data_IF_941891301373
#
_entry.id   IF_941891301373
#
_cell.length_a   1.000
_cell.length_b   1.000
_cell.length_c   1.000
_cell.angle_alpha   90.00
_cell.angle_beta   90.00
_cell.angle_gamma   90.00
#
_symmetry.space_group_name_H-M   'P 1'
#
loop_
_entity.id
_entity.type
_entity.pdbx_description
1 polymer ?
#
# COMPACT_ATOMS: atom_id res chain seq x y z
N UNK A 1 -38.58 -63.96 -8.56
CA UNK A 1 -37.78 -63.06 -7.56
C UNK A 1 -36.22 -63.04 -8.17
N UNK A 2 -35.77 -61.81 -8.54
CA UNK A 2 -34.19 -61.64 -9.30
C UNK A 2 -33.79 -60.52 -8.19
N UNK A 3 -32.48 -60.74 -7.63
CA UNK A 3 -32.34 -59.61 -6.49
C UNK A 3 -31.71 -58.51 -7.10
N UNK A 4 -31.74 -57.31 -7.34
CA UNK A 4 -30.80 -56.15 -7.82
C UNK A 4 -30.29 -55.68 -7.04
N UNK A 5 -28.65 -56.09 -7.24
CA UNK A 5 -27.51 -55.32 -6.72
C UNK A 5 -27.10 -54.14 -7.26
N UNK A 6 -27.23 -53.54 -6.38
CA UNK A 6 -26.81 -51.67 -5.85
C UNK A 6 -25.09 -51.75 -5.77
N UNK A 7 -24.64 -51.03 -7.21
CA UNK A 7 -23.58 -50.75 -6.67
C UNK A 7 -22.87 -49.01 -6.50
N UNK A 8 -22.40 -49.15 -4.96
CA UNK A 8 -22.55 -47.78 -4.62
C UNK A 8 -21.35 -47.16 -5.46
N UNK A 9 -21.21 -46.09 -6.35
CA UNK A 9 -20.25 -45.23 -6.72
C UNK A 9 -19.60 -44.79 -6.05
N UNK A 10 -18.33 -44.62 -5.71
CA UNK A 10 -18.05 -44.32 -4.68
C UNK A 10 -17.33 -42.66 -5.33
N UNK A 11 -18.04 -41.32 -4.86
CA UNK A 11 -17.64 -40.27 -5.38
C UNK A 11 -16.49 -39.81 -4.27
N UNK A 12 -15.35 -40.05 -4.59
CA UNK A 12 -14.15 -38.83 -4.31
C UNK A 12 -14.51 -37.75 -4.12
N UNK A 13 -14.72 -37.28 -2.76
CA UNK A 13 -14.91 -35.66 -2.87
C UNK A 13 -13.18 -35.49 -2.38
N UNK A 14 -13.40 -34.92 -3.88
CA UNK A 14 -12.07 -34.10 -4.00
C UNK A 14 -12.53 -32.76 -2.72
N UNK A 15 -11.53 -32.16 -1.58
CA UNK A 15 -11.27 -31.57 -0.46
C UNK A 15 -10.87 -30.14 -1.50
N UNK A 16 -12.26 -30.08 -1.83
CA UNK A 16 -11.69 -28.30 -2.23
C UNK A 16 -11.24 -27.53 -1.00
N UNK A 17 -10.17 -27.21 -1.32
CA UNK A 17 -9.19 -26.14 -0.50
C UNK A 17 -9.56 -24.70 -0.74
N UNK A 18 -10.92 -24.43 -0.71
CA UNK A 18 -11.11 -23.12 -0.78
C UNK A 18 -10.22 -22.49 0.14
N UNK A 19 -9.02 -21.70 -0.88
CA UNK A 19 -8.15 -20.60 -0.28
C UNK A 19 -8.84 -19.44 0.47
N UNK A 20 -8.48 -19.27 1.60
CA UNK A 20 -9.35 -17.81 2.06
C UNK A 20 -8.92 -16.73 1.74
N UNK A 21 -9.67 -16.01 1.37
CA UNK A 21 -9.36 -14.87 0.62
C UNK A 21 -8.46 -13.89 1.56
N UNK A 22 -8.18 -12.88 1.04
CA UNK A 22 -7.46 -12.05 2.17
C UNK A 22 -8.14 -11.31 2.71
N UNK A 23 -8.47 -11.00 4.06
CA UNK A 23 -8.98 -10.01 4.69
C UNK A 23 -8.51 -8.42 4.10
N UNK A 24 -9.36 -7.42 3.78
CA UNK A 24 -8.78 -6.13 3.11
C UNK A 24 -9.48 -5.26 3.92
N UNK A 25 -8.28 -4.54 4.00
CA UNK A 25 -8.51 -3.27 4.61
C UNK A 25 -8.87 -2.10 3.95
N UNK A 26 -9.76 -1.26 4.27
CA UNK A 26 -9.96 0.15 3.83
C UNK A 26 -10.93 0.85 4.21
N UNK A 27 -11.01 2.20 3.98
CA UNK A 27 -11.97 3.28 4.82
C UNK A 27 -11.27 4.00 5.95
N UNK A 28 -12.03 4.87 6.81
CA UNK A 28 -11.19 5.52 7.71
C UNK A 28 -10.72 4.95 8.79
N UNK A 29 -9.42 5.18 9.46
CA UNK A 29 -8.77 5.17 10.01
C UNK A 29 -8.77 6.44 11.48
N UNK A 30 -9.73 5.96 11.94
CA UNK A 30 -10.16 7.46 13.14
C UNK A 30 -9.80 7.17 14.40
N UNK A 31 -8.88 6.06 14.73
CA UNK A 31 -8.41 6.05 15.85
C UNK A 31 -6.94 5.58 16.06
N UNK A 32 -5.88 5.97 16.58
CA UNK A 32 -4.32 5.43 16.36
C UNK A 32 -4.59 3.68 16.24
N UNK A 33 -3.59 3.30 14.95
CA UNK A 33 -3.58 1.83 14.07
C UNK A 33 -2.68 1.74 13.53
N UNK A 34 -2.32 0.38 14.52
CA UNK A 34 -0.90 -0.36 14.28
C UNK A 34 -0.87 -1.89 12.69
N UNK A 35 -0.45 -1.21 12.02
CA UNK A 35 -0.16 -2.97 11.29
C UNK A 35 0.89 -3.09 11.84
N UNK A 36 1.23 -4.44 10.97
CA UNK A 36 2.15 -5.63 10.98
C UNK A 36 1.67 -6.87 10.08
N UNK A 37 2.94 -7.79 9.83
CA UNK A 37 2.82 -8.59 8.71
C UNK A 37 2.37 -8.33 7.41
N UNK A 38 1.32 -8.98 6.41
CA UNK A 38 0.56 -9.03 5.55
C UNK A 38 -0.39 -7.79 5.52
N UNK A 39 -0.52 -7.06 5.03
CA UNK A 39 -1.85 -6.35 5.00
C UNK A 39 -2.44 -6.01 3.51
N UNK A 40 -3.44 -6.44 3.17
CA UNK A 40 -4.23 -6.60 2.14
C UNK A 40 -5.03 -5.41 1.44
N UNK A 41 -5.23 -4.62 0.65
CA UNK A 41 -5.89 -3.03 1.06
C UNK A 41 -6.55 -3.21 -0.74
N UNK A 42 -7.97 -2.79 -0.83
CA UNK A 42 -8.59 -2.87 -1.97
C UNK A 42 -9.37 -1.48 -2.05
N UNK A 43 -9.13 -0.68 -1.14
CA UNK A 43 -9.71 0.84 -1.69
C UNK A 43 -9.24 1.51 -0.56
N UNK A 44 -9.24 2.96 -0.66
CA UNK A 44 -8.52 4.11 0.14
C UNK A 44 -8.47 3.72 1.59
N UNK A 45 -7.17 4.16 1.88
CA UNK A 45 -7.17 3.99 3.31
C UNK A 45 -7.09 5.53 4.01
N UNK A 46 -7.95 5.90 4.63
CA UNK A 46 -7.97 7.56 5.34
C UNK A 46 -7.09 7.64 6.39
N UNK A 47 -5.90 8.15 7.30
CA UNK A 47 -5.60 8.33 8.19
C UNK A 47 -6.09 9.86 8.62
N UNK A 48 -6.79 9.61 9.80
CA UNK A 48 -7.94 11.12 9.94
C UNK A 48 -6.88 11.86 10.66
N UNK A 49 -7.24 13.09 10.94
CA UNK A 49 -5.99 14.24 11.08
C UNK A 49 -5.59 14.01 12.72
N UNK A 50 -6.63 13.30 13.42
CA UNK A 50 -5.81 13.25 14.96
C UNK A 50 -5.90 11.28 15.16
N UNK A 51 -5.87 10.78 13.96
CA UNK A 51 -4.96 9.45 14.25
C UNK A 51 -3.74 9.29 13.65
N UNK A 52 -3.05 8.00 14.21
CA UNK A 52 -1.75 7.62 13.62
C UNK A 52 -1.78 6.37 13.12
N UNK A 53 -1.21 5.83 11.80
CA UNK A 53 -0.96 4.66 11.56
C UNK A 53 0.29 4.43 11.61
N UNK A 54 0.80 3.17 12.71
CA UNK A 54 2.46 2.97 12.68
C UNK A 54 2.55 1.87 11.82
N UNK A 55 3.15 1.45 11.19
CA UNK A 55 3.74 0.20 10.80
C UNK A 55 4.92 -0.30 11.23
N UNK A 56 5.02 -1.97 11.23
CA UNK A 56 5.59 -2.05 11.81
C UNK A 56 6.79 -2.97 10.85
N UNK A 57 8.35 -2.95 11.17
CA UNK A 57 9.45 -3.34 10.50
C UNK A 57 8.94 -4.95 10.21
N UNK A 58 9.03 -5.34 8.86
CA UNK A 58 8.93 -5.96 8.10
C UNK A 58 7.52 -6.60 7.37
N UNK A 59 6.18 -5.33 7.44
CA UNK A 59 5.30 -5.41 6.65
C UNK A 59 5.44 -5.20 5.63
N UNK A 60 4.30 -6.07 4.98
CA UNK A 60 3.90 -6.18 3.56
C UNK A 60 2.83 -5.92 3.77
N UNK A 61 2.34 -4.81 2.47
CA UNK A 61 1.09 -4.02 1.94
C UNK A 61 1.43 -3.82 0.63
N UNK A 62 -0.03 -4.78 0.52
CA UNK A 62 -0.58 -5.69 -0.71
C UNK A 62 -1.73 -4.72 -1.38
N UNK A 63 -1.98 -3.90 -2.38
CA UNK A 63 -2.65 -2.74 -2.87
C UNK A 63 -3.37 -3.55 -3.62
N UNK A 64 -4.46 -3.97 -3.97
CA UNK A 64 -5.46 -4.44 -5.08
C UNK A 64 -5.22 -3.48 -6.28
N UNK A 65 -4.68 -4.17 -7.56
CA UNK A 65 -4.36 -3.25 -8.68
C UNK A 65 -5.71 -2.69 -9.21
N UNK A 66 -5.72 -1.44 -9.76
CA UNK A 66 -6.82 -1.14 -10.96
C UNK A 66 -8.09 -1.20 -10.19
N UNK A 67 -8.33 -0.80 -9.07
CA UNK A 67 -9.54 -0.71 -8.38
C UNK A 67 -9.36 0.34 -7.38
N UNK A 68 -10.45 0.40 -6.78
CA UNK A 68 -10.77 1.33 -5.25
C UNK A 68 -12.47 1.07 -4.92
N UNK A 69 -12.30 0.07 -3.73
CA UNK A 69 -14.17 0.17 -3.82
C UNK A 69 -14.56 1.13 -2.92
N UNK A 70 -13.87 2.00 -2.24
CA UNK A 70 -14.03 3.02 -1.82
C UNK A 70 -14.79 4.44 -2.40
N UNK A 71 -13.99 4.45 -4.02
CA UNK A 71 -14.39 5.06 -5.11
C UNK A 71 -14.25 6.33 -4.70
N UNK A 72 -13.02 6.88 -3.73
CA UNK A 72 -12.60 7.90 -2.91
C UNK A 72 -11.62 8.68 -3.44
N UNK A 73 -10.79 9.45 -2.63
CA UNK A 73 -9.29 10.05 -3.02
C UNK A 73 -9.54 11.06 -4.35
N UNK A 74 -8.43 11.09 -5.09
CA UNK A 74 -7.53 11.56 -5.82
C UNK A 74 -7.99 11.27 -7.21
N UNK A 75 -7.81 9.88 -7.41
CA UNK A 75 -8.23 8.64 -8.27
C UNK A 75 -9.34 7.94 -8.05
N UNK A 76 -10.93 7.99 -8.36
CA UNK A 76 -11.55 6.78 -8.06
C UNK A 76 -11.59 5.82 -8.61
N UNK A 77 -10.70 5.48 -9.30
CA UNK A 77 -10.35 4.10 -9.90
C UNK A 77 -9.01 3.35 -9.05
N UNK A 78 -8.58 4.43 -8.45
CA UNK A 78 -7.37 3.37 -8.26
C UNK A 78 -7.23 3.48 -6.27
N UNK A 79 -6.77 2.72 -6.01
CA UNK A 79 -6.65 2.68 -4.23
C UNK A 79 -5.07 3.49 -3.96
N UNK A 80 -5.83 4.25 -2.94
CA UNK A 80 -4.83 5.64 -2.19
C UNK A 80 -4.96 5.07 -0.54
N UNK A 81 -3.13 5.65 0.30
CA UNK A 81 -2.84 5.29 1.29
C UNK A 81 -2.73 7.23 1.33
N UNK A 82 -4.07 7.88 2.44
CA UNK A 82 -4.28 9.17 1.95
C UNK A 82 -4.03 9.19 3.54
N UNK A 83 -2.83 9.92 4.09
CA UNK A 83 -2.44 10.74 5.05
C UNK A 83 -2.78 12.19 5.51
N UNK A 84 -4.10 12.24 6.21
CA UNK A 84 -4.32 13.50 7.32
C UNK A 84 -4.46 13.62 8.11
N UNK A 85 -3.50 12.61 9.05
CA UNK A 85 -3.13 12.68 10.27
C UNK A 85 -1.53 12.71 10.39
N UNK A 86 -1.03 10.96 10.83
CA UNK A 86 0.53 11.12 10.75
C UNK A 86 0.77 9.92 10.52
N UNK A 87 1.53 8.97 9.78
CA UNK A 87 2.40 7.74 9.46
C UNK A 87 3.44 7.66 10.29
N UNK A 88 3.91 7.25 10.24
CA UNK A 88 4.70 6.25 11.17
C UNK A 88 5.42 4.59 10.67
N UNK A 89 5.84 4.60 10.06
CA UNK A 89 6.50 3.34 8.84
C UNK A 89 8.17 3.35 9.09
N UNK A 90 8.62 2.62 9.85
CA UNK A 90 10.29 2.49 10.27
C UNK A 90 9.93 0.91 10.18
N UNK A 91 11.45 1.06 9.08
CA UNK A 91 11.68 -1.02 8.91
C UNK A 91 13.01 -0.87 9.23
N UNK A 92 12.77 -2.16 9.67
CA UNK A 92 14.92 -2.29 10.30
C UNK A 92 16.13 -2.54 8.49
N UNK A 93 17.12 -2.39 9.22
CA UNK A 93 17.67 -2.31 7.65
C UNK A 93 18.47 -3.41 7.80
N UNK A 94 18.59 -4.63 8.43
CA UNK A 94 18.17 -5.76 7.94
C UNK A 94 17.41 -6.82 7.44
N UNK A 95 16.93 -7.19 6.61
CA UNK A 95 15.78 -7.88 6.06
C UNK A 95 14.33 -7.42 6.18
N UNK A 96 14.10 -6.33 7.49
CA UNK A 96 12.83 -6.10 7.56
C UNK A 96 12.26 -4.77 7.24
N UNK A 97 12.48 -4.33 5.96
CA UNK A 97 12.13 -2.96 5.25
C UNK A 97 10.38 -3.39 4.89
N UNK A 98 9.65 -2.35 5.21
CA UNK A 98 8.54 -1.83 4.80
C UNK A 98 8.35 -2.17 3.47
N UNK A 99 7.46 -2.95 3.03
CA UNK A 99 6.98 -2.97 1.66
C UNK A 99 5.59 -2.47 1.08
N UNK A 100 5.39 -1.70 -0.07
CA UNK A 100 4.52 -1.25 -0.28
C UNK A 100 4.21 -1.43 -1.49
N UNK A 101 3.29 -2.38 -2.21
CA UNK A 101 3.60 -2.58 -3.38
C UNK A 101 2.06 -3.49 -3.94
N UNK A 102 2.01 -3.56 -5.33
CA UNK A 102 0.81 -4.10 -6.01
C UNK A 102 0.54 -5.60 -5.61
N UNK A 103 -0.64 -5.90 -5.34
CA UNK A 103 -1.43 -7.56 -4.94
C UNK A 103 -1.48 -8.41 -6.40
N UNK A 104 -0.99 -7.45 -7.53
CA UNK A 104 -1.30 -8.58 -8.82
C UNK A 104 -0.33 -9.49 -8.79
N UNK A 105 -0.66 -10.75 -9.46
CA UNK A 105 0.48 -11.64 -10.14
C UNK A 105 1.80 -11.58 -11.02
N UNK A 106 1.25 -10.48 -11.94
CA UNK A 106 2.17 -9.70 -12.41
C UNK A 106 1.70 -7.82 -12.19
N UNK A 107 2.73 -7.44 -11.72
CA UNK A 107 3.15 -6.51 -11.31
C UNK A 107 3.24 -5.25 -11.99
N UNK A 108 2.44 -4.19 -12.33
CA UNK A 108 2.60 -3.00 -12.99
C UNK A 108 2.58 -1.98 -12.98
N UNK A 109 3.51 -0.88 -12.99
CA UNK A 109 3.40 0.24 -12.88
C UNK A 109 1.75 0.83 -12.79
N UNK A 110 1.37 1.79 -11.89
CA UNK A 110 0.08 2.38 -12.16
C UNK A 110 -1.03 1.20 -11.36
N UNK A 111 -0.93 -0.03 -10.87
CA UNK A 111 -1.51 -0.83 -9.93
C UNK A 111 -2.30 -0.41 -9.35
N UNK A 112 -1.88 0.94 -8.36
CA UNK A 112 -2.53 1.61 -7.08
C UNK A 112 -1.95 3.36 -7.94
N UNK A 113 -3.05 3.67 -6.67
CA UNK A 113 -2.31 5.30 -7.04
C UNK A 113 -0.94 5.81 -6.50
N UNK A 114 -1.00 5.56 -5.24
CA UNK A 114 0.69 5.52 -4.03
C UNK A 114 0.11 6.50 -3.10
N UNK A 115 0.63 7.05 -2.14
CA UNK A 115 1.27 7.07 -0.97
C UNK A 115 1.10 8.96 -0.63
N UNK A 116 -0.52 9.27 -0.31
CA UNK A 116 -0.64 10.82 -0.39
C UNK A 116 -0.60 11.51 1.10
N UNK A 117 0.78 12.17 1.54
CA UNK A 117 0.81 12.64 2.87
C UNK A 117 0.10 14.21 2.94
N UNK A 118 -0.85 14.63 3.00
CA UNK A 118 -1.12 15.85 3.44
C UNK A 118 -1.55 16.22 5.00
N UNK A 119 -1.00 15.48 5.96
CA UNK A 119 -1.18 15.79 6.96
C UNK A 119 0.04 17.15 7.52
N UNK A 120 0.05 18.14 8.04
CA UNK A 120 0.63 19.89 8.15
C UNK A 120 1.19 19.63 9.63
N UNK A 121 0.60 19.16 10.15
CA UNK A 121 0.36 19.70 11.97
C UNK A 121 1.40 18.22 12.54
N UNK A 122 1.66 17.09 11.71
CA UNK A 122 2.55 16.14 12.23
C UNK A 122 3.52 15.65 11.39
N UNK A 123 4.71 15.76 11.84
CA UNK A 123 5.55 14.79 11.07
C UNK A 123 5.21 13.66 10.68
N UNK A 124 5.15 12.93 9.19
CA UNK A 124 5.18 11.85 9.33
C UNK A 124 6.54 11.26 8.49
N UNK A 125 6.67 10.19 8.57
CA UNK A 125 7.81 9.33 8.57
C UNK A 125 7.91 8.31 7.83
N UNK A 126 8.28 7.83 6.91
CA UNK A 126 9.08 6.40 6.30
C UNK A 126 10.28 6.37 6.24
N UNK A 127 10.84 5.15 6.85
CA UNK A 127 12.87 5.10 7.14
C UNK A 127 12.44 3.64 6.39
N UNK A 128 13.33 3.35 6.14
CA UNK A 128 13.83 1.82 5.52
C UNK A 128 12.82 1.43 4.67
N UNK A 129 12.07 2.06 3.46
CA UNK A 129 10.66 1.78 3.40
C UNK A 129 11.27 1.34 1.60
N UNK A 130 10.07 0.13 1.07
CA UNK A 130 9.88 0.17 -0.71
C UNK A 130 8.53 0.62 -0.85
N UNK A 131 8.68 1.18 -1.84
CA UNK A 131 7.46 1.55 -2.63
C UNK A 131 7.20 1.69 -4.12
N UNK A 132 6.66 0.43 -4.22
CA UNK A 132 6.78 0.23 -5.42
C UNK A 132 5.34 0.39 -6.70
N UNK A 133 5.36 -0.03 -8.16
CA UNK A 133 4.02 0.00 -8.87
C UNK A 133 2.79 0.72 -8.76
N UNK A 134 3.04 1.97 -8.04
CA UNK A 134 2.07 2.56 -8.21
C UNK A 134 2.05 4.14 -9.40
N UNK A 135 1.13 4.89 -9.18
CA UNK A 135 1.22 6.11 -10.12
C UNK A 135 2.32 6.64 -9.65
N UNK A 136 2.20 7.29 -8.95
CA UNK A 136 3.02 7.98 -7.76
C UNK A 136 3.56 6.97 -6.74
N UNK A 137 5.02 7.61 -6.48
CA UNK A 137 5.47 6.61 -5.14
C UNK A 137 5.09 7.43 -3.87
N UNK A 138 5.54 8.52 -3.56
CA UNK A 138 5.17 9.42 -2.04
C UNK A 138 4.83 10.67 -2.90
N UNK A 139 3.42 11.14 -2.28
CA UNK A 139 3.43 12.69 -2.59
C UNK A 139 3.11 13.15 -1.24
N UNK A 140 4.27 14.34 -0.93
CA UNK A 140 3.92 15.01 0.19
C UNK A 140 3.52 16.34 -0.66
N UNK A 141 2.08 16.60 -0.05
CA UNK A 141 0.89 17.70 -0.24
C UNK A 141 0.56 18.87 0.75
N UNK A 142 1.52 19.63 0.91
CA UNK A 142 1.71 20.86 1.99
C UNK A 142 2.24 20.28 2.97
N UNK A 143 2.82 19.26 3.06
CA UNK A 143 3.48 18.13 4.81
C UNK A 143 5.06 18.56 4.62
N UNK A 144 5.45 17.72 5.44
CA UNK A 144 6.50 17.77 5.45
C UNK A 144 7.76 16.39 6.11
N UNK A 145 7.27 15.51 5.51
CA UNK A 145 7.41 14.23 6.04
C UNK A 145 9.12 13.94 5.90
N UNK A 146 9.50 12.83 6.70
CA UNK A 146 10.66 12.77 6.20
C UNK A 146 10.65 11.22 5.78
N UNK A 147 11.52 11.11 4.80
CA UNK A 147 11.75 9.93 3.54
C UNK A 147 13.53 9.88 3.73
N UNK A 148 13.77 8.31 4.32
CA UNK A 148 15.08 8.23 4.55
C UNK A 148 15.46 6.70 3.99
N UNK A 149 16.65 6.43 3.62
CA UNK A 149 16.80 5.01 3.63
C UNK A 149 15.92 4.24 2.74
N UNK A 150 14.64 4.84 1.60
CA UNK A 150 13.75 4.83 0.95
C UNK A 150 14.19 4.21 -0.03
N UNK A 151 13.47 3.24 -0.75
CA UNK A 151 13.85 2.74 -2.19
C UNK A 151 11.84 2.47 -2.83
N UNK A 152 12.16 3.73 -3.97
CA UNK A 152 11.29 4.36 -4.51
C UNK A 152 11.32 3.94 -5.76
N UNK A 153 10.73 2.86 -6.14
CA UNK A 153 10.69 1.84 -7.58
C UNK A 153 9.68 1.85 -8.46
N UNK A 154 10.17 2.03 -10.23
CA UNK A 154 8.83 1.23 -10.71
C UNK A 154 7.50 1.66 -10.46
N UNK A 155 7.24 3.20 -10.22
CA UNK A 155 6.05 4.03 -10.11
C UNK A 155 5.97 4.65 -12.13
N UNK A 156 4.67 4.59 -11.77
CA UNK A 156 4.31 5.27 -13.18
C UNK A 156 4.78 6.71 -13.73
N UNK A 157 4.91 7.14 -12.86
CA UNK A 157 5.03 8.89 -12.93
C UNK A 157 6.13 9.48 -12.27
N UNK A 158 5.74 9.98 -11.11
CA UNK A 158 6.84 10.25 -10.30
C UNK A 158 7.54 9.55 -9.17
N UNK A 159 8.73 9.36 -8.44
CA UNK A 159 8.85 8.70 -7.49
C UNK A 159 8.39 9.15 -6.42
N UNK A 160 9.18 10.56 -5.85
CA UNK A 160 8.59 11.16 -4.46
C UNK A 160 7.93 12.85 -5.25
N UNK A 161 7.38 13.50 -5.09
CA UNK A 161 6.61 14.47 -5.25
C UNK A 161 6.55 15.16 -4.22
N UNK A 162 6.66 16.63 -4.05
CA UNK A 162 6.80 17.63 -3.25
C UNK A 162 6.01 18.64 -4.05
N UNK A 163 4.64 18.78 -3.71
CA UNK A 163 3.47 19.45 -4.04
C UNK A 163 3.04 20.46 -2.91
N UNK A 164 2.51 21.73 -3.36
CA UNK A 164 1.82 22.93 -2.89
C UNK A 164 2.57 23.00 -1.29
N UNK A 165 3.77 24.22 -1.93
CA UNK A 165 4.72 24.12 -0.31
C UNK A 165 5.05 22.94 0.46
N UNK A 166 4.88 21.92 -0.06
CA UNK A 166 5.80 21.08 0.49
C UNK A 166 7.30 20.94 0.91
N UNK A 167 7.68 20.48 2.19
CA UNK A 167 9.50 20.68 2.49
C UNK A 167 9.41 19.32 2.77
N UNK A 168 9.57 17.93 2.04
CA UNK A 168 9.82 17.11 2.53
C UNK A 168 11.21 16.93 2.92
N UNK A 169 11.98 16.47 3.68
CA UNK A 169 13.60 15.83 3.63
C UNK A 169 13.79 14.03 3.53
N UNK A 170 14.40 14.28 2.55
CA UNK A 170 14.63 13.15 1.30
C UNK A 170 16.28 13.03 1.27
N UNK A 171 16.53 11.80 2.12
CA UNK A 171 17.97 11.37 2.51
C UNK A 171 17.95 9.97 2.06
N UNK A 172 19.38 9.82 1.90
CA UNK A 172 19.88 8.07 1.54
C UNK A 172 18.65 6.90 1.14
N UNK A 173 18.22 8.13 -0.07
CA UNK A 173 16.98 7.10 -0.86
C UNK A 173 17.23 6.27 -2.00
N UNK A 174 17.29 5.76 -2.42
CA UNK A 174 17.45 4.80 -4.05
C UNK A 174 15.62 5.00 -4.62
N UNK A 175 16.31 6.13 -5.81
CA UNK A 175 15.16 6.52 -6.82
C UNK A 175 15.33 5.84 -8.29
N UNK A 176 14.78 5.21 -8.62
CA UNK A 176 15.52 4.29 -9.78
C UNK A 176 13.35 3.97 -10.37
N UNK A 177 13.79 3.80 -11.75
CA UNK A 177 12.83 2.98 -12.44
C UNK A 177 11.36 3.63 -12.62
N UNK A 178 11.18 4.96 -12.55
CA UNK A 178 10.10 5.55 -12.63
C UNK A 178 9.78 6.40 -13.73
N UNK A 179 8.54 6.02 -14.37
CA UNK A 179 8.39 6.52 -15.66
C UNK A 179 8.40 7.88 -16.32
N UNK A 180 8.49 9.16 -15.10
CA UNK A 180 8.83 10.69 -15.99
C UNK A 180 10.03 11.02 -14.88
N UNK A 181 9.74 11.05 -13.52
CA UNK A 181 10.64 11.66 -12.64
C UNK A 181 11.31 10.93 -11.08
N UNK A 182 12.17 10.75 -11.25
CA UNK A 182 12.40 10.42 -9.91
C UNK A 182 12.40 11.13 -9.05
N UNK A 183 12.49 12.53 -8.43
CA UNK A 183 12.03 13.47 -7.48
C UNK A 183 11.53 14.76 -8.51
N UNK A 184 10.08 15.51 -7.90
CA UNK A 184 9.51 16.66 -8.78
C UNK A 184 9.12 17.81 -7.34
N UNK A 185 9.62 18.74 -7.55
CA UNK A 185 8.99 19.71 -6.40
C UNK A 185 8.46 20.89 -6.98
N UNK A 186 7.23 21.39 -6.54
CA UNK A 186 6.34 22.36 -7.29
C UNK A 186 5.78 23.17 -6.20
#
# INVERSE_FOLDING_TARGET
MKRIFIWAIGVFGATLLLGQQPNYVSGKISKDTRWSGDVHINGDVVVARNATLTIDAGTRIFIAPHQDVTRGGTDPELTEIIILGKLVARGAERGGRILFTSAAKAQRMRDWYGIVIKGRRQQSELRNCIVEYAYKGITAYGSAPVIENCEVRFNFYIGISAEVRAKPTIRNCLILGNGVAGINCE
#
